data_IF_145873925559
#
_entry.id   IF_145873925559
#
_cell.length_a   1.000
_cell.length_b   1.000
_cell.length_c   1.000
_cell.angle_alpha   90.00
_cell.angle_beta   90.00
_cell.angle_gamma   90.00
#
_symmetry.space_group_name_H-M   'P 1'
#
loop_
_entity.id
_entity.type
_entity.pdbx_description
1 polymer ?
#
# COMPACT_ATOMS: atom_id res chain seq x y z
N UNK A 1 14.51 10.15 8.96
CA UNK A 1 15.60 11.19 7.48
C UNK A 1 15.63 10.17 6.41
N UNK A 2 14.94 11.25 5.61
CA UNK A 2 14.45 10.72 4.20
C UNK A 2 15.83 12.04 3.78
N UNK A 3 17.24 10.82 3.15
CA UNK A 3 17.93 11.58 2.52
C UNK A 3 17.56 12.41 1.89
N UNK A 4 17.94 14.49 1.73
CA UNK A 4 17.68 14.58 0.69
C UNK A 4 18.84 16.25 1.08
N UNK A 5 19.88 16.74 0.47
CA UNK A 5 21.18 18.10 0.52
C UNK A 5 21.72 18.23 -0.50
N UNK A 6 22.31 19.41 -0.19
CA UNK A 6 21.48 20.64 -1.12
C UNK A 6 22.29 20.83 -2.19
N UNK A 7 20.90 21.18 -3.53
CA UNK A 7 20.93 21.97 -4.60
C UNK A 7 21.84 23.22 -4.68
N UNK A 8 23.08 23.66 -5.32
CA UNK A 8 22.88 24.01 -6.39
C UNK A 8 23.31 23.27 -7.67
N UNK A 9 22.45 23.03 -9.08
CA UNK A 9 22.79 22.77 -10.25
C UNK A 9 22.02 20.76 -10.11
N UNK A 10 21.35 20.57 -9.33
CA UNK A 10 21.03 18.99 -9.48
C UNK A 10 21.28 17.96 -10.21
N UNK A 11 22.57 17.55 -9.01
CA UNK A 11 23.17 16.40 -9.74
C UNK A 11 22.41 15.17 -9.09
N UNK A 12 21.83 14.63 -10.04
CA UNK A 12 20.83 13.29 -9.78
C UNK A 12 19.44 13.35 -9.02
N UNK A 13 18.72 14.91 -8.82
CA UNK A 13 17.84 15.19 -8.48
C UNK A 13 16.87 15.21 -9.68
N UNK A 14 15.68 15.04 -9.00
CA UNK A 14 14.68 15.61 -9.79
C UNK A 14 14.64 17.04 -9.87
N UNK A 15 15.18 17.89 -10.77
CA UNK A 15 14.69 19.48 -10.51
C UNK A 15 13.21 20.06 -9.98
N UNK A 16 13.17 20.90 -8.92
CA UNK A 16 12.19 21.40 -8.76
C UNK A 16 11.19 22.00 -9.51
N UNK A 17 9.97 21.61 -9.57
CA UNK A 17 9.48 22.12 -10.63
C UNK A 17 8.08 22.81 -9.90
N UNK A 18 7.69 23.66 -9.55
CA UNK A 18 6.20 24.20 -8.58
C UNK A 18 4.91 23.55 -9.28
N UNK A 19 4.87 23.08 -10.48
CA UNK A 19 3.80 22.42 -11.13
C UNK A 19 3.90 20.89 -10.75
N UNK A 20 5.03 20.08 -10.48
CA UNK A 20 5.16 18.35 -10.45
C UNK A 20 5.69 18.18 -9.07
N UNK A 21 6.08 19.47 -8.22
CA UNK A 21 6.26 19.02 -6.52
C UNK A 21 5.41 18.78 -5.68
N UNK A 22 3.76 19.41 -6.00
CA UNK A 22 3.01 18.87 -5.30
C UNK A 22 2.37 17.35 -5.61
N UNK A 23 2.65 17.11 -6.52
CA UNK A 23 2.54 15.45 -6.54
C UNK A 23 3.37 14.13 -6.39
N UNK A 24 5.02 14.84 -6.11
CA UNK A 24 5.18 13.84 -4.68
C UNK A 24 5.05 14.13 -3.75
N UNK A 25 4.76 15.39 -3.10
CA UNK A 25 3.91 15.53 -1.58
C UNK A 25 2.88 14.63 -1.51
N UNK A 26 1.77 14.82 -2.76
CA UNK A 26 0.72 14.09 -1.80
C UNK A 26 1.20 12.57 -1.60
N UNK A 27 2.18 11.73 -2.65
CA UNK A 27 2.66 10.49 -1.93
C UNK A 27 3.35 10.28 -0.23
N UNK A 28 3.71 11.73 0.09
CA UNK A 28 4.44 11.37 1.21
C UNK A 28 3.93 10.84 2.59
N UNK A 29 2.33 10.54 2.49
CA UNK A 29 1.64 9.33 3.46
C UNK A 29 2.09 8.11 2.85
N UNK A 30 2.14 7.74 1.82
CA UNK A 30 1.83 6.32 1.22
C UNK A 30 3.73 5.97 1.39
N UNK A 31 4.50 7.02 1.14
CA UNK A 31 6.04 6.65 2.06
C UNK A 31 6.15 6.21 3.21
N UNK A 32 5.23 7.27 3.93
CA UNK A 32 5.53 7.77 5.74
C UNK A 32 4.87 5.93 5.79
N UNK A 33 3.83 5.31 5.22
CA UNK A 33 3.10 4.04 5.68
C UNK A 33 4.03 3.18 5.29
N UNK A 34 5.08 2.90 4.31
CA UNK A 34 5.62 2.18 4.01
C UNK A 34 7.65 2.69 4.40
N UNK A 35 7.78 3.55 5.34
CA UNK A 35 9.29 3.87 6.31
C UNK A 35 9.04 2.57 7.39
N UNK A 36 7.81 2.03 7.72
CA UNK A 36 8.34 0.97 8.90
C UNK A 36 8.45 -0.41 8.64
N UNK A 37 8.30 -0.34 7.55
CA UNK A 37 8.45 -2.01 6.56
C UNK A 37 9.54 -2.86 7.25
N UNK A 38 9.44 -3.85 7.67
CA UNK A 38 10.58 -4.69 8.32
C UNK A 38 11.25 -5.40 7.12
N UNK A 39 10.26 -5.79 6.13
CA UNK A 39 10.96 -6.65 5.17
C UNK A 39 10.08 -7.31 4.50
N UNK A 40 10.57 -7.23 2.95
CA UNK A 40 10.06 -7.89 2.17
C UNK A 40 9.42 -8.99 2.12
N UNK A 41 8.16 -9.42 2.06
CA UNK A 41 7.27 -10.59 1.60
C UNK A 41 7.64 -11.46 0.64
N UNK A 42 8.75 -12.64 0.54
CA UNK A 42 9.07 -13.52 0.00
C UNK A 42 8.75 -14.60 -0.69
N UNK A 43 7.43 -14.89 0.24
CA UNK A 43 6.36 -16.08 -0.32
C UNK A 43 6.16 -15.87 -1.75
N UNK A 44 6.40 -17.13 -2.96
CA UNK A 44 6.08 -17.28 -4.11
C UNK A 44 4.52 -16.45 -4.13
N UNK A 45 4.53 -15.79 -4.93
CA UNK A 45 3.21 -15.27 -5.48
C UNK A 45 2.15 -14.83 -4.43
N UNK A 46 2.61 -14.08 -3.23
CA UNK A 46 1.96 -13.38 -2.34
C UNK A 46 0.94 -12.31 -2.61
N UNK A 47 1.21 -11.63 -3.61
CA UNK A 47 0.40 -10.64 -4.37
C UNK A 47 0.67 -10.81 -5.65
N UNK A 48 -0.64 -10.91 -6.46
CA UNK A 48 -1.07 -10.34 -7.63
C UNK A 48 -2.32 -9.56 -8.22
N UNK A 49 -2.47 -9.17 -9.05
CA UNK A 49 -3.33 -7.94 -9.52
C UNK A 49 -4.04 -8.60 -10.72
N UNK A 50 -5.18 -8.58 -10.66
CA UNK A 50 -6.38 -9.67 -11.24
C UNK A 50 -6.10 -8.54 -12.72
N UNK A 51 -5.96 -9.59 -14.04
CA UNK A 51 -6.23 -9.15 -15.41
C UNK A 51 -5.05 -7.99 -15.49
N UNK A 52 -3.99 -8.08 -14.22
CA UNK A 52 -2.46 -7.57 -14.77
C UNK A 52 -2.92 -6.27 -15.01
N UNK A 53 -3.74 -5.41 -14.72
CA UNK A 53 -4.05 -3.53 -14.49
C UNK A 53 -3.21 -3.39 -13.57
N UNK A 54 -2.47 -2.83 -13.04
CA UNK A 54 -1.89 -2.38 -12.25
C UNK A 54 -0.40 -3.37 -12.04
N UNK A 55 0.36 -2.46 -10.72
CA UNK A 55 1.41 -3.13 -10.13
C UNK A 55 1.45 -3.16 -8.57
N UNK A 56 1.53 -4.28 -8.32
CA UNK A 56 1.64 -4.57 -6.70
C UNK A 56 2.83 -5.38 -6.13
N UNK A 57 2.94 -5.26 -4.61
CA UNK A 57 3.54 -5.95 -3.66
C UNK A 57 3.33 -6.06 -2.11
N UNK A 58 3.87 -6.96 -1.76
CA UNK A 58 3.90 -7.31 -0.41
C UNK A 58 4.90 -6.97 0.64
N UNK A 59 4.63 -6.76 1.69
CA UNK A 59 5.56 -6.26 2.86
C UNK A 59 5.46 -6.52 3.79
N UNK A 60 6.01 -6.94 4.98
CA UNK A 60 5.75 -7.33 6.55
C UNK A 60 6.18 -5.91 7.24
N UNK A 61 5.09 -5.50 8.24
CA UNK A 61 5.12 -4.82 9.23
C UNK A 61 6.17 -5.16 10.21
N UNK A 62 6.53 -4.80 11.42
CA UNK A 62 7.24 -5.08 12.53
C UNK A 62 6.43 -5.81 13.18
N UNK A 63 5.17 -5.44 13.36
CA UNK A 63 3.93 -6.03 14.66
C UNK A 63 3.23 -7.15 13.51
N UNK A 64 3.64 -7.67 12.43
CA UNK A 64 3.39 -9.29 12.01
C UNK A 64 1.83 -8.68 11.23
N UNK A 65 1.88 -7.00 10.76
CA UNK A 65 0.82 -7.09 9.68
C UNK A 65 1.55 -7.11 8.27
N UNK A 66 0.56 -7.32 7.14
CA UNK A 66 1.17 -6.92 6.11
C UNK A 66 0.67 -6.19 5.14
N UNK A 67 1.69 -5.22 4.59
CA UNK A 67 1.15 -3.83 3.79
C UNK A 67 1.14 -4.17 2.35
N UNK A 68 0.51 -3.85 1.25
CA UNK A 68 0.37 -3.71 -0.16
C UNK A 68 0.67 -2.49 -1.05
N UNK A 69 1.55 -1.95 -0.90
CA UNK A 69 1.69 -0.80 -2.10
C UNK A 69 1.16 -1.32 -3.54
N UNK A 70 0.61 -0.49 -3.83
CA UNK A 70 -0.09 -0.84 -5.22
C UNK A 70 -0.60 0.68 -6.08
N UNK A 71 0.10 0.21 -7.09
CA UNK A 71 0.65 1.62 -8.32
C UNK A 71 0.13 1.29 -9.43
N UNK A 72 0.73 2.01 -10.35
CA UNK A 72 0.10 2.15 -11.84
C UNK A 72 -0.86 1.47 -12.37
N UNK A 73 -1.78 2.11 -11.52
CA UNK A 73 -3.34 1.75 -11.86
C UNK A 73 -3.61 2.83 -12.81
N UNK A 74 -4.44 2.46 -13.87
CA UNK A 74 -4.89 3.65 -14.65
C UNK A 74 -5.66 4.48 -14.00
N UNK A 75 -6.26 5.52 -14.46
CA UNK A 75 -7.17 6.78 -14.12
C UNK A 75 -8.42 6.17 -14.11
N UNK A 76 -9.18 6.38 -13.36
CA UNK A 76 -11.22 5.93 -13.25
C UNK A 76 -11.04 4.27 -13.32
N UNK A 77 -10.14 3.61 -12.39
CA UNK A 77 -10.57 1.86 -12.70
C UNK A 77 -10.45 1.56 -11.72
N UNK A 78 -11.22 0.58 -11.23
CA UNK A 78 -11.02 -0.22 -9.95
C UNK A 78 -10.43 -1.36 -10.05
N UNK A 79 -9.23 -2.09 -9.23
CA UNK A 79 -8.45 -3.59 -9.77
C UNK A 79 -8.90 -4.17 -8.19
N UNK A 80 -8.83 -5.76 -8.64
CA UNK A 80 -8.55 -6.73 -7.59
C UNK A 80 -7.22 -7.22 -7.83
N UNK A 81 -7.30 -7.51 -6.45
CA UNK A 81 -5.79 -8.08 -5.70
C UNK A 81 -6.04 -9.43 -5.13
N UNK A 82 -5.24 -10.52 -5.38
CA UNK A 82 -5.52 -12.02 -4.97
C UNK A 82 -4.18 -12.13 -4.17
N UNK A 83 -4.41 -11.85 -2.77
CA UNK A 83 -3.19 -11.77 -1.80
C UNK A 83 -3.05 -13.86 -1.37
N UNK A 84 -1.85 -14.05 -1.43
CA UNK A 84 -2.06 -15.41 -0.88
C UNK A 84 -1.23 -15.11 0.87
N UNK A 85 -1.39 -16.32 1.36
CA UNK A 85 -0.61 -16.48 2.64
C UNK A 85 -0.65 -15.31 3.49
N UNK A 86 -1.70 -14.62 3.88
CA UNK A 86 -2.56 -13.39 4.20
C UNK A 86 -1.93 -13.92 6.13
N UNK A 87 -1.67 -12.94 6.71
CA UNK A 87 -1.45 -13.63 8.57
C UNK A 87 -3.02 -13.57 8.97
N UNK A 88 -2.79 -15.04 9.53
CA UNK A 88 -4.35 -15.61 9.76
C UNK A 88 -5.13 -14.90 10.85
N UNK A 89 -4.83 -13.99 11.68
CA UNK A 89 -5.73 -13.32 12.36
C UNK A 89 -6.15 -11.81 11.71
N UNK A 90 -5.66 -11.41 10.11
CA UNK A 90 -6.35 -10.69 9.74
C UNK A 90 -8.16 -10.69 9.30
N UNK A 91 -8.71 -10.00 9.78
CA UNK A 91 -10.13 -9.67 9.84
C UNK A 91 -10.83 -8.64 9.34
N UNK A 92 -10.02 -7.99 8.68
CA UNK A 92 -10.29 -6.88 7.30
C UNK A 92 -9.02 -6.34 6.24
N UNK A 93 -9.40 -5.11 5.78
CA UNK A 93 -8.60 -4.24 4.91
C UNK A 93 -8.58 -3.18 5.10
N UNK A 94 -7.71 -1.92 5.11
CA UNK A 94 -7.80 -0.72 5.11
C UNK A 94 -7.16 -0.17 3.73
N UNK A 95 -7.56 0.80 3.03
CA UNK A 95 -6.34 1.46 1.94
C UNK A 95 -6.08 3.20 2.30
N UNK A 96 -5.00 3.57 1.94
CA UNK A 96 -4.47 4.83 2.14
C UNK A 96 -4.47 5.34 0.65
N UNK A 97 -4.84 6.25 0.40
CA UNK A 97 -4.88 6.75 -0.88
C UNK A 97 -4.12 7.88 -1.36
N UNK A 98 -3.49 8.38 -2.70
CA UNK A 98 -2.74 9.57 -2.53
C UNK A 98 -3.72 10.90 -2.33
N UNK A 99 -2.53 11.54 -1.27
CA UNK A 99 -3.15 12.72 -0.71
C UNK A 99 -3.78 12.82 0.53
N UNK A 100 -3.94 11.73 0.67
CA UNK A 100 -5.23 10.93 1.48
C UNK A 100 -4.25 10.81 3.42
N UNK A 101 -3.90 10.99 4.71
CA UNK A 101 -3.38 11.09 5.29
C UNK A 101 -4.63 9.89 6.31
N UNK A 102 -5.78 9.46 6.01
CA UNK A 102 -6.27 8.36 6.78
C UNK A 102 -6.65 7.69 6.09
N UNK A 103 -6.90 6.08 6.41
CA UNK A 103 -6.65 5.00 6.56
C UNK A 103 -8.18 4.72 5.98
N UNK A 104 -8.89 4.41 4.98
CA UNK A 104 -10.05 3.72 4.57
C UNK A 104 -10.67 2.50 4.76
N UNK A 105 -11.41 1.89 5.20
CA UNK A 105 -12.02 0.62 5.19
C UNK A 105 -11.96 0.05 3.79
N UNK A 106 -11.75 -1.18 3.42
CA UNK A 106 -12.06 -1.44 2.10
C UNK A 106 -12.76 -3.17 2.93
N UNK A 107 -14.49 -2.93 2.64
CA UNK A 107 -15.29 -3.34 2.57
C UNK A 107 -15.79 -4.65 1.27
N UNK A 108 -14.86 -4.46 -0.11
CA UNK A 108 -14.78 -5.27 -0.76
C UNK A 108 -13.76 -6.43 -0.40
N UNK A 109 -14.01 -7.16 0.32
CA UNK A 109 -12.73 -8.31 0.50
C UNK A 109 -13.39 -9.27 0.98
N UNK A 110 -12.96 -10.17 0.17
CA UNK A 110 -13.91 -11.58 0.41
C UNK A 110 -12.57 -13.19 0.71
N UNK A 111 -12.78 -14.08 1.27
CA UNK A 111 -11.80 -15.12 1.50
C UNK A 111 -11.89 -15.97 0.87
N UNK A 112 -11.04 -16.38 0.11
CA UNK A 112 -11.41 -17.99 -0.68
C UNK A 112 -11.80 -19.05 0.30
N UNK A 113 -13.00 -19.93 -0.24
CA UNK A 113 -13.62 -20.58 0.57
C UNK A 113 -11.91 -21.82 0.80
N UNK A 114 -12.30 -21.99 2.27
CA UNK A 114 -11.09 -23.24 2.77
C UNK A 114 -9.85 -23.15 2.33
N UNK A 115 -9.25 -21.75 2.27
CA UNK A 115 -7.69 -20.67 1.57
C UNK A 115 -7.59 -20.32 3.37
N UNK A 116 -6.35 -19.36 3.08
CA UNK A 116 -5.94 -18.28 3.61
C UNK A 116 -5.61 -17.19 2.66
N UNK A 117 -6.35 -17.92 1.54
CA UNK A 117 -6.08 -15.94 0.63
C UNK A 117 -7.20 -15.44 0.35
N UNK A 118 -6.80 -14.07 0.29
CA UNK A 118 -7.98 -13.07 -0.18
C UNK A 118 -7.89 -12.71 -1.60
N UNK A 119 -9.18 -11.62 -1.57
CA UNK A 119 -9.52 -11.05 -2.94
C UNK A 119 -9.93 -9.64 -2.17
N UNK A 120 -9.26 -8.71 -2.57
CA UNK A 120 -9.36 -7.57 -2.29
C UNK A 120 -9.74 -6.28 -3.62
N UNK A 121 -11.13 -5.34 -3.70
CA UNK A 121 -11.25 -4.91 -4.96
C UNK A 121 -10.56 -3.68 -4.16
N UNK A 122 -9.81 -3.07 -4.64
CA UNK A 122 -9.70 -1.58 -4.45
C UNK A 122 -10.55 -0.66 -5.79
N UNK A 123 -11.10 0.32 -5.19
CA UNK A 123 -12.07 1.76 -5.93
C UNK A 123 -11.09 3.03 -5.98
N UNK A 124 -10.70 3.18 -7.22
CA UNK A 124 -10.03 4.69 -7.13
C UNK A 124 -11.18 5.72 -7.42
N UNK A 125 -11.01 7.00 -6.88
CA UNK A 125 -12.08 7.92 -7.30
C UNK A 125 -11.64 8.19 -8.63
N UNK A 126 -12.93 8.73 -9.20
CA UNK A 126 -13.07 9.32 -10.63
C UNK A 126 -12.25 11.04 -10.62
N UNK A 127 -11.33 11.37 -10.93
CA UNK A 127 -10.80 12.35 -11.71
C UNK A 127 -9.82 13.12 -10.82
N UNK A 128 -8.76 11.58 -10.16
CA UNK A 128 -7.87 11.67 -10.14
C UNK A 128 -6.56 12.80 -11.01
N UNK A 129 -5.98 13.69 -10.04
CA UNK A 129 -5.19 14.77 -10.88
C UNK A 129 -3.80 13.94 -11.55
N UNK A 130 -3.50 13.27 -11.37
CA UNK A 130 -2.25 11.85 -11.96
C UNK A 130 -2.52 11.04 -12.93
N UNK A 131 -2.00 10.68 -13.94
CA UNK A 131 -1.91 10.13 -14.67
C UNK A 131 -2.29 8.55 -14.77
N UNK A 132 -1.76 8.22 -13.49
CA UNK A 132 -1.77 6.83 -12.77
C UNK A 132 -2.44 7.07 -11.17
N UNK A 133 -3.08 6.22 -10.79
CA UNK A 133 -3.64 6.02 -9.55
C UNK A 133 -2.20 5.04 -8.29
N UNK A 134 -2.54 5.38 -7.05
CA UNK A 134 -1.95 4.89 -6.75
C UNK A 134 -2.38 4.54 -4.79
N UNK A 135 -2.07 3.52 -4.43
CA UNK A 135 -2.51 3.05 -2.93
C UNK A 135 -1.92 2.51 -2.09
N UNK A 136 -1.80 2.37 -0.72
CA UNK A 136 -1.52 1.25 0.12
C UNK A 136 -2.81 0.28 0.83
N UNK A 137 -2.80 -0.23 0.82
CA UNK A 137 -3.78 -2.02 1.62
C UNK A 137 -2.87 -2.00 2.50
N UNK A 138 -3.58 -2.17 3.89
CA UNK A 138 -2.86 -2.73 5.20
C UNK A 138 -3.62 -3.50 5.48
N UNK A 139 -3.40 -5.28 6.29
CA UNK A 139 -4.41 -5.83 6.98
C UNK A 139 -4.56 -5.59 8.13
N UNK A 140 -5.91 -5.07 8.65
CA UNK A 140 -6.54 -5.39 9.60
C UNK A 140 -6.59 -6.85 11.08
N UNK A 141 -5.86 -6.32 11.72
CA UNK A 141 -6.27 -7.51 13.09
C UNK A 141 -6.99 -7.66 13.87
N UNK A 142 -7.95 -8.73 13.99
CA UNK A 142 -8.92 -8.65 15.19
C UNK A 142 -7.86 -8.27 16.64
N UNK A 143 -9.06 -7.28 17.45
CA UNK A 143 -8.23 -6.11 18.45
C UNK A 143 -8.12 -7.73 19.58
N UNK A 144 -8.68 -8.38 19.69
CA UNK A 144 -8.51 -9.67 20.63
C UNK A 144 -6.70 -10.28 20.63
N UNK A 145 -6.05 -10.43 19.16
CA UNK A 145 -5.13 -10.56 19.01
C UNK A 145 -3.53 -9.46 19.38
N UNK A 146 -3.80 -8.66 20.17
CA UNK A 146 -2.63 -8.06 20.07
C UNK A 146 -1.79 -8.19 21.36
N UNK A 147 -1.19 -9.64 21.59
CA UNK A 147 -0.58 -9.63 22.57
C UNK A 147 0.74 -8.98 22.79
N UNK A 148 0.65 -8.30 23.64
CA UNK A 148 2.32 -7.20 23.53
C UNK A 148 3.20 -8.16 23.78
N UNK A 149 4.04 -8.39 22.76
CA UNK A 149 5.25 -8.79 23.30
C UNK A 149 6.54 -7.98 24.04
N UNK A 150 5.90 -7.82 25.35
CA UNK A 150 6.77 -7.33 25.72
C UNK A 150 8.30 -7.82 25.40
N UNK A 151 9.52 -6.84 24.91
CA UNK A 151 10.85 -7.17 25.04
C UNK A 151 11.50 -7.18 25.88
N UNK A 152 12.15 -8.80 26.41
CA UNK A 152 12.42 -8.88 27.65
C UNK A 152 14.45 -8.21 27.98
#
# INVERSE_FOLDING_TARGET
VYPMAPLPDADHCISSDPKVDPFYESYGSLFQALHRRSGWLLSPHAISVHEGVGKANAFLLPDGRAIYPVVLVPQNRSITLNLCGVPHLTAGFEALFVGKTEWVPVPTAWRETGGADWRVALHFANGSAYAMNAAILRTVVAATSLIKVTKY
#
